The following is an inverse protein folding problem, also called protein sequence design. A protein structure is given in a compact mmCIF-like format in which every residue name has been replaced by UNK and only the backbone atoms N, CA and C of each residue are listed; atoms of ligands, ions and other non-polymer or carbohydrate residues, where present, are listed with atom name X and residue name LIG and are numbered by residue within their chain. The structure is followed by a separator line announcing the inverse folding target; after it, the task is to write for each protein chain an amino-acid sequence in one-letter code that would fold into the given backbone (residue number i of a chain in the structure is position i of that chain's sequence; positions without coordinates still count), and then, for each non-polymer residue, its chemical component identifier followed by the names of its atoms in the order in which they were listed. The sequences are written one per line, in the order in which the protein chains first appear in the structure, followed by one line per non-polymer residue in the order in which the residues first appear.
data_IF_103559921911
#
_entry.id   IF_103559921911
#
_cell.length_a   1.000
_cell.length_b   1.000
_cell.length_c   1.000
_cell.angle_alpha   90.00
_cell.angle_beta   90.00
_cell.angle_gamma   90.00
#
_symmetry.space_group_name_H-M   'P 1'
#
loop_
_entity.id
_entity.type
_entity.pdbx_description
1 polymer ?
#
# COMPACT_ATOMS: atom_id res chain seq x y z
N UNK A 1 2.24 -22.48 6.82
CA UNK A 1 1.28 -22.07 8.21
C UNK A 1 0.94 -20.93 8.07
N UNK A 2 -0.19 -19.98 7.85
CA UNK A 2 -0.56 -18.51 7.71
C UNK A 2 -0.84 -18.06 9.47
N UNK A 3 -0.84 -16.43 9.48
CA UNK A 3 -0.50 -16.35 10.97
C UNK A 3 -1.00 -15.26 10.11
N UNK A 4 -2.42 -14.70 11.34
CA UNK A 4 -2.71 -13.20 10.95
C UNK A 4 -2.98 -12.46 12.35
N UNK A 5 -2.32 -11.25 12.29
CA UNK A 5 -1.81 -10.48 12.79
C UNK A 5 -2.91 -9.23 13.01
N UNK A 6 -4.05 -8.71 14.02
CA UNK A 6 -4.58 -7.61 13.63
C UNK A 6 -4.33 -6.90 14.92
N UNK A 7 -4.50 -5.70 14.77
CA UNK A 7 -4.14 -4.57 16.19
C UNK A 7 -5.19 -3.41 15.68
N UNK A 8 -5.54 -2.41 16.44
CA UNK A 8 -5.88 -0.79 16.47
C UNK A 8 -5.25 -0.46 15.52
N UNK A 9 -5.98 0.18 14.68
CA UNK A 9 -5.37 1.39 13.88
C UNK A 9 -4.82 2.66 14.61
N UNK A 10 -3.64 2.85 15.78
CA UNK A 10 -2.94 3.85 16.06
C UNK A 10 -2.37 5.09 15.77
N UNK A 11 -2.44 4.80 13.74
CA UNK A 11 -1.82 5.93 13.16
C UNK A 11 -1.19 5.14 12.53
N UNK A 12 -1.23 5.55 11.03
CA UNK A 12 -0.50 5.03 9.86
C UNK A 12 -0.06 3.94 9.65
N UNK A 13 0.08 2.89 8.97
CA UNK A 13 0.41 1.41 8.47
C UNK A 13 2.08 1.29 8.88
N UNK A 14 3.06 2.64 8.85
CA UNK A 14 4.35 2.69 9.51
C UNK A 14 4.13 1.79 10.96
N UNK A 15 3.42 2.68 11.87
CA UNK A 15 3.08 2.61 13.44
C UNK A 15 2.98 1.24 13.40
N UNK A 16 1.66 0.35 13.00
CA UNK A 16 1.47 -0.90 13.71
C UNK A 16 2.18 -1.81 12.97
N UNK A 17 3.03 -1.78 11.58
CA UNK A 17 3.98 -2.60 10.89
C UNK A 17 5.22 -2.35 11.98
N UNK A 18 5.74 -1.14 12.36
CA UNK A 18 6.57 -1.02 13.60
C UNK A 18 6.69 -1.95 14.42
N UNK A 19 4.95 -2.08 15.43
CA UNK A 19 4.95 -2.82 16.72
C UNK A 19 4.58 -4.03 16.17
N UNK A 20 4.25 -4.41 15.16
CA UNK A 20 4.19 -6.19 15.11
C UNK A 20 6.01 -6.93 14.88
N UNK A 21 6.79 -5.69 14.37
CA UNK A 21 8.00 -6.03 14.29
C UNK A 21 9.09 -6.31 16.22
N UNK A 22 8.83 -5.40 16.70
CA UNK A 22 8.93 -5.27 17.61
C UNK A 22 8.74 -6.17 19.03
N UNK A 23 7.78 -6.53 18.46
CA UNK A 23 6.80 -7.94 19.81
C UNK A 23 7.04 -9.53 18.99
N UNK A 24 7.59 -9.48 17.72
CA UNK A 24 7.79 -10.49 17.34
C UNK A 24 9.16 -11.27 16.38
N UNK A 25 9.19 -12.57 16.81
CA UNK A 25 10.72 -13.05 16.62
C UNK A 25 10.33 -13.43 14.93
N UNK A 26 10.90 -12.43 14.29
CA UNK A 26 11.07 -12.21 12.87
C UNK A 26 11.65 -14.18 12.26
N UNK A 27 12.74 -14.38 12.80
CA UNK A 27 13.55 -15.59 12.34
C UNK A 27 12.83 -16.88 11.60
N UNK A 28 11.34 -16.75 12.67
CA UNK A 28 10.44 -17.98 12.29
C UNK A 28 9.71 -17.78 10.86
N UNK A 29 10.36 -16.83 10.47
CA UNK A 29 9.26 -16.32 9.19
C UNK A 29 10.43 -16.41 7.84
N UNK A 30 10.11 -16.75 7.02
CA UNK A 30 11.03 -17.02 5.69
C UNK A 30 9.80 -15.99 4.66
N UNK A 31 8.95 -15.31 4.84
CA UNK A 31 8.28 -14.27 4.22
C UNK A 31 7.40 -13.08 4.75
N UNK A 32 7.50 -12.03 5.12
CA UNK A 32 6.45 -10.93 5.59
C UNK A 32 5.86 -10.21 4.80
N UNK A 33 4.21 -10.28 4.18
CA UNK A 33 3.53 -9.48 3.75
C UNK A 33 3.21 -7.96 4.67
N UNK A 34 2.85 -7.20 3.99
CA UNK A 34 2.78 -5.89 4.48
C UNK A 34 1.15 -5.41 3.38
N UNK A 35 0.60 -5.33 3.98
CA UNK A 35 -0.56 -4.79 3.38
C UNK A 35 -1.90 -4.02 4.04
N UNK A 36 -2.55 -2.70 3.22
CA UNK A 36 -3.14 -1.88 3.43
C UNK A 36 -4.49 -2.21 3.22
N UNK A 37 -5.18 -1.80 3.83
CA UNK A 37 -6.69 -2.17 3.98
C UNK A 37 -6.68 -0.64 2.71
N UNK A 38 -6.41 0.22 2.21
CA UNK A 38 -7.01 1.14 1.88
C UNK A 38 -7.17 1.20 0.36
N UNK A 39 -7.14 -0.03 -0.14
CA UNK A 39 -7.63 -0.54 -1.50
C UNK A 39 -8.77 -1.73 -1.40
N UNK A 40 -9.42 -1.52 -2.50
CA UNK A 40 -10.69 -2.56 -2.83
C UNK A 40 -9.73 -2.95 -4.09
N UNK A 41 -9.82 -4.42 -3.59
CA UNK A 41 -9.70 -5.81 -4.36
C UNK A 41 -10.21 -5.86 -5.87
N UNK A 42 -9.63 -5.84 -6.80
CA UNK A 42 -10.45 -5.37 -8.20
C UNK A 42 -10.86 -7.43 -8.55
N UNK A 43 -9.40 -7.95 -8.24
CA UNK A 43 -9.60 -9.55 -9.03
C UNK A 43 -8.69 -10.07 -8.09
N UNK A 44 -8.42 -11.64 -8.47
CA UNK A 44 -7.48 -12.23 -7.95
C UNK A 44 -5.85 -12.23 -7.79
N UNK A 45 -5.33 -12.50 -6.64
CA UNK A 45 -3.50 -11.64 -6.97
C UNK A 45 -2.53 -12.80 -7.42
N UNK A 46 -3.26 -13.93 -7.95
CA UNK A 46 -2.84 -15.08 -8.25
C UNK A 46 -1.38 -14.59 -9.54
N UNK A 47 -1.74 -13.58 -10.43
CA UNK A 47 -0.99 -13.41 -10.97
C UNK A 47 0.11 -12.43 -10.51
N UNK A 48 0.32 -11.63 -9.61
CA UNK A 48 1.05 -10.97 -8.71
C UNK A 48 1.58 -11.73 -7.95
N UNK A 49 0.88 -12.60 -7.05
CA UNK A 49 1.74 -13.62 -6.74
C UNK A 49 2.92 -14.70 -7.35
N UNK A 50 2.52 -15.22 -8.66
CA UNK A 50 3.13 -15.91 -9.19
C UNK A 50 4.49 -15.28 -10.26
N UNK A 51 3.80 -14.41 -9.82
CA UNK A 51 5.23 -12.51 -10.39
C UNK A 51 6.14 -13.20 -9.17
N UNK A 52 5.81 -12.84 -7.87
CA UNK A 52 6.55 -12.12 -6.74
C UNK A 52 7.24 -13.21 -6.40
N UNK A 53 6.92 -14.94 -6.69
CA UNK A 53 7.59 -16.21 -6.50
C UNK A 53 8.23 -16.80 -7.20
N UNK A 54 8.37 -16.42 -8.62
CA UNK A 54 9.31 -16.55 -9.87
C UNK A 54 10.79 -15.64 -9.79
N UNK A 55 10.12 -14.01 -9.05
CA UNK A 55 11.77 -13.17 -9.42
C UNK A 55 12.70 -13.49 -7.84
N UNK A 56 13.83 -12.88 -8.04
CA UNK A 56 14.46 -13.75 -7.09
C UNK A 56 14.74 -12.31 -6.01
N UNK A 57 14.24 -11.27 -6.16
CA UNK A 57 13.86 -10.37 -5.31
C UNK A 57 13.92 -10.63 -3.48
N UNK A 58 14.51 -9.59 -2.91
CA UNK A 58 14.55 -9.25 -1.49
C UNK A 58 13.40 -8.63 -0.99
N UNK A 59 13.20 -7.81 -1.45
CA UNK A 59 11.77 -6.99 -1.32
C UNK A 59 11.19 -6.56 -2.61
N UNK A 60 9.81 -6.23 -2.40
CA UNK A 60 9.03 -6.58 -3.69
C UNK A 60 7.26 -6.02 -3.37
N UNK A 61 6.81 -5.01 -4.29
CA UNK A 61 5.38 -4.93 -3.90
C UNK A 61 4.69 -4.77 -5.45
N UNK A 62 3.68 -4.29 -5.36
CA UNK A 62 2.86 -4.36 -6.72
C UNK A 62 3.22 -3.21 -7.70
N UNK A 63 3.26 -1.93 -7.35
CA UNK A 63 3.64 -1.15 -7.79
C UNK A 63 4.82 -0.34 -7.11
N UNK A 64 5.69 0.81 -8.06
CA UNK A 64 6.74 1.45 -7.28
C UNK A 64 6.26 3.00 -7.54
N UNK A 65 7.19 3.78 -7.49
CA UNK A 65 6.88 5.29 -7.59
C UNK A 65 8.37 5.72 -7.41
N UNK A 66 8.82 6.93 -8.44
CA UNK A 66 9.75 7.65 -8.16
C UNK A 66 9.31 9.15 -7.86
N UNK A 67 8.24 9.30 -7.18
CA UNK A 67 7.65 10.51 -6.83
C UNK A 67 8.63 10.98 -6.05
N UNK A 68 9.21 12.21 -5.96
CA UNK A 68 10.31 13.29 -5.60
C UNK A 68 9.29 14.36 -4.22
N UNK A 69 8.69 14.72 -3.31
CA UNK A 69 8.32 15.48 -2.94
C UNK A 69 9.43 16.40 -2.57
N UNK A 70 9.27 17.49 -2.04
CA UNK A 70 9.83 18.91 -1.93
C UNK A 70 11.01 18.54 -0.73
N UNK A 71 10.34 18.01 0.09
CA UNK A 71 10.62 17.86 1.40
C UNK A 71 11.72 16.44 1.49
N UNK A 72 11.75 15.93 0.79
CA UNK A 72 12.20 14.14 0.62
C UNK A 72 13.98 14.60 0.70
N UNK A 73 14.52 13.73 1.98
CA UNK A 73 16.32 13.64 2.00
C UNK A 73 17.10 12.60 1.30
N UNK A 74 16.01 12.02 0.77
CA UNK A 74 17.29 11.26 -0.80
C UNK A 74 17.63 11.87 -2.10
N UNK A 75 18.36 11.21 -2.53
CA UNK A 75 18.83 11.91 -2.90
C UNK A 75 18.00 11.19 -4.89
N UNK A 76 17.71 9.47 -4.81
CA UNK A 76 17.20 8.99 -5.07
C UNK A 76 15.88 8.46 -4.48
N UNK A 77 14.54 8.80 -5.37
CA UNK A 77 13.27 8.69 -4.39
C UNK A 77 12.01 7.48 -4.75
N UNK A 78 13.38 6.32 -5.72
CA UNK A 78 12.52 5.57 -5.90
C UNK A 78 12.08 4.49 -4.76
N UNK A 79 10.35 3.85 -4.63
CA UNK A 79 10.20 3.15 -3.36
C UNK A 79 9.11 2.55 -4.33
N UNK A 80 9.10 1.17 -3.34
CA UNK A 80 7.77 0.67 -3.66
C UNK A 80 6.53 0.90 -2.68
N UNK A 81 5.38 1.37 -3.39
CA UNK A 81 4.40 1.54 -2.49
C UNK A 81 3.71 1.21 -1.04
N UNK A 82 4.14 1.73 -0.36
CA UNK A 82 3.77 1.08 1.33
C UNK A 82 2.31 -0.01 0.63
N UNK A 83 1.33 0.29 0.31
CA UNK A 83 -0.05 -0.38 0.55
C UNK A 83 -0.25 -2.10 0.07
N UNK A 84 0.88 -2.49 -0.30
CA UNK A 84 0.91 -4.10 -0.90
C UNK A 84 2.68 -4.03 -0.88
N UNK A 85 3.23 -4.36 0.13
CA UNK A 85 4.80 -4.46 0.24
C UNK A 85 4.79 -6.47 0.40
N UNK A 86 5.95 -7.17 0.06
CA UNK A 86 6.55 -8.25 0.37
C UNK A 86 8.17 -8.44 0.49
N UNK A 87 8.82 -8.94 2.13
CA UNK A 87 9.71 -8.81 2.44
C UNK A 87 9.71 -10.30 2.77
N UNK A 88 11.27 -10.66 1.39
CA UNK A 88 11.55 -12.10 1.77
C UNK A 88 12.89 -12.02 3.14
N UNK A 89 13.28 -13.02 3.22
CA UNK A 89 14.12 -13.94 3.87
C UNK A 89 15.39 -12.52 4.63
N UNK A 90 15.73 -12.20 3.12
CA UNK A 90 16.71 -11.29 3.54
C UNK A 90 16.21 -9.95 3.83
N UNK A 91 15.74 -9.09 3.02
CA UNK A 91 14.69 -8.22 3.70
C UNK A 91 14.60 -8.05 5.43
N UNK A 92 13.86 -9.32 5.70
CA UNK A 92 13.52 -9.89 6.81
C UNK A 92 14.66 -9.60 8.18
N UNK A 93 15.66 -9.93 7.85
CA UNK A 93 16.37 -10.21 8.59
C UNK A 93 17.75 -8.73 8.45
N UNK A 94 16.78 -7.47 7.64
CA UNK A 94 17.24 -6.35 8.14
C UNK A 94 16.33 -5.25 8.38
N UNK A 95 15.02 -5.92 8.23
CA UNK A 95 14.08 -5.06 9.01
C UNK A 95 14.34 -4.54 10.66
N UNK A 96 15.02 -5.51 11.40
CA UNK A 96 15.38 -4.83 12.80
C UNK A 96 16.94 -3.52 12.37
N UNK A 97 17.47 -3.69 11.43
CA UNK A 97 18.54 -2.75 11.52
C UNK A 97 17.66 -1.71 11.23
N UNK A 98 16.73 -1.62 10.55
CA UNK A 98 16.41 -0.38 9.23
C UNK A 98 15.67 0.63 10.71
N UNK A 99 14.64 -0.70 11.33
CA UNK A 99 13.69 0.38 12.65
C UNK A 99 14.90 0.65 13.89
N UNK A 100 15.69 0.13 13.90
CA UNK A 100 16.88 1.09 14.86
C UNK A 100 17.40 2.26 14.46
N UNK A 101 17.78 2.59 12.92
CA UNK A 101 18.72 3.49 12.53
C UNK A 101 16.93 4.58 12.49
N UNK A 102 16.03 4.21 12.20
CA UNK A 102 14.70 4.84 12.02
C UNK A 102 14.06 6.63 12.74
N UNK A 103 14.87 6.06 14.20
CA UNK A 103 14.49 7.08 15.05
C UNK A 103 12.85 7.24 15.17
N UNK A 104 11.98 5.66 15.66
CA UNK A 104 11.02 5.50 15.77
C UNK A 104 9.87 6.54 17.17
N UNK A 105 10.58 6.91 18.34
CA UNK A 105 10.30 7.98 18.80
C UNK A 105 10.14 8.77 18.66
N UNK A 106 11.40 9.55 17.72
CA UNK A 106 10.90 11.14 16.74
C UNK A 106 9.73 11.19 16.18
N UNK A 107 9.30 9.95 15.43
CA UNK A 107 8.25 9.95 14.68
C UNK A 107 6.80 9.79 15.37
N UNK A 108 6.80 8.85 16.45
CA UNK A 108 6.01 8.94 16.95
C UNK A 108 5.35 9.81 18.48
N UNK A 109 6.03 11.06 18.66
CA UNK A 109 6.09 11.67 19.47
C UNK A 109 6.08 13.35 18.59
N UNK A 110 6.11 13.28 17.23
CA UNK A 110 5.40 14.02 16.55
C UNK A 110 4.36 14.65 16.47
N UNK A 111 3.69 15.78 17.29
CA UNK A 111 2.15 16.15 17.37
C UNK A 111 2.13 17.45 16.01
N UNK A 112 2.81 17.68 15.30
CA UNK A 112 2.29 18.49 14.21
C UNK A 112 2.24 17.46 13.16
N UNK A 113 0.82 17.26 12.51
CA UNK A 113 0.10 16.35 12.21
C UNK A 113 1.24 16.47 10.69
N UNK A 114 1.46 17.67 9.89
CA UNK A 114 2.02 18.14 8.57
C UNK A 114 3.21 17.76 8.71
N UNK A 115 4.46 17.81 9.44
CA UNK A 115 5.19 17.38 10.04
C UNK A 115 5.78 15.82 9.73
N UNK A 116 4.67 14.79 10.81
CA UNK A 116 4.35 13.48 10.89
C UNK A 116 3.98 12.73 9.68
N UNK A 117 3.02 13.38 8.63
CA UNK A 117 3.18 13.00 7.06
C UNK A 117 4.24 12.84 6.88
N UNK A 118 5.43 14.01 6.79
CA UNK A 118 6.30 13.67 5.98
C UNK A 118 7.51 13.13 6.37
N UNK A 119 7.33 13.22 7.96
CA UNK A 119 8.35 12.13 8.36
C UNK A 119 7.98 10.45 7.96
N UNK A 120 6.79 10.36 7.94
CA UNK A 120 6.71 9.24 7.59
C UNK A 120 6.70 8.63 5.85
N UNK A 121 6.39 9.86 4.96
CA UNK A 121 6.86 9.14 3.35
C UNK A 121 8.01 9.41 3.68
N UNK A 122 9.12 10.60 4.61
CA UNK A 122 10.36 10.47 3.52
C UNK A 122 10.88 9.18 4.48
N UNK A 123 11.11 9.22 5.38
CA UNK A 123 11.74 8.13 6.27
C UNK A 123 11.12 6.50 6.25
N UNK A 124 9.81 6.53 6.22
CA UNK A 124 9.61 5.21 5.77
C UNK A 124 8.83 4.62 4.63
N UNK A 125 7.87 5.71 3.30
CA UNK A 125 7.57 4.96 2.31
C UNK A 125 8.88 5.05 1.51
N UNK A 126 9.73 6.11 1.14
CA UNK A 126 10.88 6.41 0.51
C UNK A 126 12.04 5.84 1.55
N UNK A 127 12.30 6.02 2.78
CA UNK A 127 13.11 5.48 3.47
C UNK A 127 13.13 4.29 3.39
N UNK A 128 12.40 3.32 3.27
CA UNK A 128 12.31 1.81 3.51
C UNK A 128 13.20 1.14 2.26
N UNK A 129 12.38 1.41 1.16
CA UNK A 129 12.71 1.04 0.11
C UNK A 129 14.68 1.18 -0.37
N UNK A 130 15.08 2.73 -0.09
CA UNK A 130 16.27 3.17 -0.24
C UNK A 130 17.41 2.58 0.92
N UNK A 131 16.78 1.83 2.20
CA UNK A 131 17.47 1.24 2.73
C UNK A 131 18.03 -0.09 1.99
N UNK A 132 16.92 -0.62 1.88
CA UNK A 132 17.22 -2.35 0.90
C UNK A 132 18.05 -1.86 -0.33
N UNK A 133 17.60 -0.89 -0.72
CA UNK A 133 18.92 -0.64 -1.68
C UNK A 133 20.44 -0.44 -1.96
N UNK A 134 20.51 0.53 -0.22
CA UNK A 134 21.73 0.38 0.08
C UNK A 134 22.24 -0.66 0.97
N UNK A 135 21.96 -1.74 0.99
CA UNK A 135 22.16 -3.24 1.97
C UNK A 135 22.14 -3.97 0.40
N UNK A 136 22.39 -3.88 -0.60
CA UNK A 136 22.46 -4.57 -2.06
C UNK A 136 21.33 -5.34 -2.06
N UNK A 137 20.13 -5.45 -1.11
CA UNK A 137 19.14 -5.92 -1.76
C UNK A 137 18.68 -6.15 -3.06
N UNK A 138 17.97 -6.61 -3.90
CA UNK A 138 16.84 -7.12 -5.09
C UNK A 138 15.53 -6.30 -4.52
N UNK A 139 15.41 -5.20 -5.07
CA UNK A 139 13.93 -4.35 -4.96
C UNK A 139 13.53 -4.52 -6.34
N UNK A 140 12.31 -4.64 -5.89
CA UNK A 140 11.34 -4.92 -7.69
C UNK A 140 9.89 -4.57 -7.13
N UNK A 141 9.09 -4.27 -8.54
CA UNK A 141 7.97 -4.20 -8.71
C UNK A 141 6.79 -4.55 -9.22
N UNK A 142 5.98 -5.43 -9.66
CA UNK A 142 5.04 -6.39 -10.41
C UNK A 142 5.00 -5.30 -11.54
N UNK A 143 4.64 -3.92 -11.48
CA UNK A 143 3.94 -2.77 -12.14
C UNK A 143 5.03 -1.87 -11.77
N UNK A 144 5.99 -1.37 -13.24
CA UNK A 144 7.13 -0.58 -13.15
C UNK A 144 6.53 1.25 -13.65
N UNK A 145 5.89 2.31 -12.49
CA UNK A 145 5.43 3.23 -12.74
C UNK A 145 5.55 3.83 -13.59
N UNK A 146 7.09 4.19 -13.53
CA UNK A 146 8.02 4.41 -14.71
C UNK A 146 7.41 4.40 -16.48
N UNK A 147 7.11 3.52 -16.49
CA UNK A 147 6.89 2.96 -18.00
C UNK A 147 5.43 3.53 -18.37
N UNK A 148 4.38 3.03 -17.32
CA UNK A 148 2.93 3.64 -17.38
C UNK A 148 3.09 5.54 -17.61
N UNK A 149 4.02 6.03 -16.84
CA UNK A 149 3.54 7.49 -16.86
C UNK A 149 4.28 7.91 -18.51
N UNK A 150 5.46 7.28 -19.03
CA UNK A 150 5.69 7.71 -20.27
C UNK A 150 4.50 7.00 -21.55
N UNK A 151 4.04 5.87 -21.24
CA UNK A 151 3.12 5.60 -21.90
C UNK A 151 1.64 6.56 -21.95
N UNK A 152 1.44 6.97 -20.85
CA UNK A 152 -0.06 7.77 -20.20
C UNK A 152 0.25 9.35 -20.70
N UNK A 153 1.18 9.54 -20.05
CA UNK A 153 1.53 10.90 -19.53
C UNK A 153 0.98 11.56 -18.72
N UNK A 154 0.35 11.01 -17.56
CA UNK A 154 -0.66 11.20 -16.30
C UNK A 154 -0.23 12.61 -16.04
N UNK A 155 -1.11 13.67 -15.83
CA UNK A 155 -1.47 14.79 -15.09
C UNK A 155 -0.84 14.73 -13.41
N UNK A 156 -1.02 13.77 -12.59
CA UNK A 156 -0.30 13.42 -11.48
C UNK A 156 0.56 12.60 -11.39
N UNK A 157 1.68 12.98 -10.79
CA UNK A 157 2.92 11.85 -10.32
C UNK A 157 2.02 11.09 -9.63
N UNK A 158 1.53 10.30 -8.50
CA UNK A 158 0.77 9.22 -8.29
C UNK A 158 -0.50 8.54 -8.94
N UNK A 159 0.36 7.60 -9.91
CA UNK A 159 -0.96 7.00 -10.76
C UNK A 159 -1.47 6.10 -10.24
N UNK A 160 -1.52 5.41 -9.23
CA UNK A 160 -2.31 5.00 -8.34
C UNK A 160 -3.59 5.72 -8.39
N UNK A 161 -3.64 6.85 -8.16
CA UNK A 161 -4.84 7.66 -8.56
C UNK A 161 -5.15 8.01 -9.60
N UNK A 162 -4.28 8.44 -10.47
CA UNK A 162 -4.79 9.25 -11.79
C UNK A 162 -4.74 8.43 -12.77
N UNK A 163 -4.35 7.47 -13.04
CA UNK A 163 -4.51 6.37 -14.05
C UNK A 163 -4.70 4.71 -13.19
N UNK A 164 -6.03 4.78 -12.82
CA UNK A 164 -6.74 3.69 -11.96
C UNK A 164 -7.10 2.68 -13.31
N UNK A 165 -7.68 2.94 -13.69
CA UNK A 165 -8.58 2.60 -15.07
C UNK A 165 -7.31 1.55 -16.26
N UNK A 166 -6.18 2.37 -16.16
CA UNK A 166 -4.87 1.70 -17.22
C UNK A 166 -4.23 1.28 -16.17
N UNK A 167 -4.07 1.34 -15.06
CA UNK A 167 -3.32 -0.09 -14.40
C UNK A 167 -4.29 -1.24 -14.51
N UNK A 168 -5.69 -1.22 -14.07
CA UNK A 168 -6.43 -2.08 -14.03
C UNK A 168 -6.16 -2.94 -15.25
N UNK A 169 -6.36 -2.20 -16.74
CA UNK A 169 -6.11 -3.13 -17.58
C UNK A 169 -4.67 -3.55 -17.98
N UNK A 170 -4.04 -2.92 -17.33
CA UNK A 170 -2.59 -3.48 -16.95
C UNK A 170 -2.08 -4.63 -15.98
N UNK A 171 -3.39 -5.05 -15.41
CA UNK A 171 -3.45 -5.77 -14.67
C UNK A 171 -3.02 -5.96 -13.33
N UNK A 172 -3.11 -4.39 -12.47
CA UNK A 172 -2.98 -4.05 -11.12
C UNK A 172 -4.31 -4.44 -10.12
N UNK A 173 -4.48 -5.48 -9.89
CA UNK A 173 -5.63 -6.20 -9.03
C UNK A 173 -6.02 -5.14 -7.72
N UNK A 174 -6.04 -3.90 -7.48
CA UNK A 174 -6.07 -3.21 -6.64
C UNK A 174 -6.44 -1.77 -7.28
N UNK A 175 -8.08 -1.12 -6.53
CA UNK A 175 -8.77 0.07 -6.65
C UNK A 175 -8.41 0.90 -5.28
N UNK A 176 -7.51 1.84 -5.56
CA UNK A 176 -7.62 2.85 -4.22
C UNK A 176 -9.15 3.50 -3.68
N UNK A 177 -9.41 3.40 -1.92
CA UNK A 177 -10.64 3.71 -1.86
C UNK A 177 -10.58 5.25 -2.19
N UNK A 178 -9.79 5.87 -2.10
CA UNK A 178 -9.45 7.28 -2.16
C UNK A 178 -9.55 7.69 -3.41
N UNK A 179 -9.69 6.90 -4.62
CA UNK A 179 -9.95 7.59 -5.75
C UNK A 179 -12.28 7.46 -5.69
N UNK A 180 -12.33 6.85 -5.03
CA UNK A 180 -13.84 6.59 -5.30
C UNK A 180 -13.77 7.76 -4.41
N UNK A 181 -13.70 7.91 -3.40
CA UNK A 181 -14.14 9.18 -2.30
C UNK A 181 -14.33 10.59 -3.09
N UNK A 182 -12.88 10.69 -3.49
CA UNK A 182 -12.73 12.29 -3.93
C UNK A 182 -13.46 12.06 -5.26
N UNK A 183 -13.44 11.11 -6.08
CA UNK A 183 -14.63 11.12 -7.66
C UNK A 183 -16.10 11.21 -7.36
N UNK A 184 -16.20 10.35 -6.02
CA UNK A 184 -17.90 11.11 -5.66
C UNK A 184 -18.41 12.52 -5.81
N UNK A 185 -17.72 13.10 -5.35
CA UNK A 185 -18.42 14.65 -5.39
C UNK A 185 -18.20 15.04 -6.88
N UNK A 186 -17.97 14.77 -8.04
CA UNK A 186 -17.97 15.42 -9.35
C UNK A 186 -18.66 15.04 -10.29
N UNK A 187 -19.88 14.00 -10.02
CA UNK A 187 -20.79 13.03 -10.94
C UNK A 187 -22.16 12.94 -10.34
N UNK A 188 -22.93 14.14 -10.71
CA UNK A 188 -24.42 13.93 -10.82
C UNK A 188 -25.06 13.32 -11.32
N UNK A 189 -24.89 13.05 -13.06
CA UNK A 189 -25.54 12.01 -13.97
C UNK A 189 -24.55 11.33 -14.87
N UNK A 190 -23.51 11.33 -14.58
CA UNK A 190 -22.99 9.99 -15.26
C UNK A 190 -22.57 8.95 -14.08
N UNK A 191 -22.14 7.66 -14.63
CA UNK A 191 -21.70 6.77 -13.92
C UNK A 191 -19.79 6.79 -14.13
N UNK A 192 -19.47 7.10 -12.88
CA UNK A 192 -18.12 7.50 -12.55
C UNK A 192 -17.29 6.42 -12.99
N UNK A 193 -15.95 6.83 -13.17
CA UNK A 193 -15.27 5.52 -13.85
C UNK A 193 -14.45 4.47 -12.86
N UNK A 194 -14.32 4.95 -11.86
CA UNK A 194 -14.31 4.12 -11.03
C UNK A 194 -15.22 2.84 -10.64
N UNK A 195 -16.15 3.15 -10.89
CA UNK A 195 -17.57 2.32 -10.95
C UNK A 195 -17.43 1.07 -12.37
N UNK A 196 -17.18 1.89 -13.38
CA UNK A 196 -16.73 1.25 -14.74
C UNK A 196 -15.62 0.36 -14.39
N UNK A 197 -14.75 0.71 -14.04
CA UNK A 197 -13.97 -0.09 -13.61
C UNK A 197 -13.37 -1.07 -12.84
N UNK A 198 -14.71 -1.20 -11.75
CA UNK A 198 -14.88 -2.38 -10.99
C UNK A 198 -16.00 -3.71 -11.80
N UNK A 199 -16.46 -2.92 -13.06
CA UNK A 199 -17.55 -3.88 -13.48
C UNK A 199 -16.92 -4.27 -14.57
N UNK A 200 -15.65 -3.82 -15.29
CA UNK A 200 -14.88 -4.32 -16.02
C UNK A 200 -13.79 -5.31 -15.84
N UNK A 201 -12.84 -4.85 -14.74
CA UNK A 201 -11.74 -5.26 -14.55
C UNK A 201 -11.82 -6.09 -13.11
N UNK A 202 -13.72 -6.52 -12.40
CA UNK A 202 -13.59 -7.05 -11.43
C UNK A 202 -13.72 -8.84 -11.73
N UNK A 203 -13.27 -9.04 -10.56
CA UNK A 203 -13.45 -10.46 -11.01
C UNK A 203 -14.65 -11.73 -11.07
N UNK A 204 -15.29 -12.22 -11.71
CA UNK A 204 -16.36 -12.59 -12.16
C UNK A 204 -16.92 -13.28 -10.74
N UNK A 205 -16.48 -13.99 -9.71
CA UNK A 205 -16.73 -14.48 -9.07
C UNK A 205 -17.16 -13.68 -7.47
N UNK A 206 -16.48 -12.52 -7.96
CA UNK A 206 -16.88 -11.11 -6.83
C UNK A 206 -18.00 -10.76 -7.19
N UNK A 207 -19.02 -10.68 -5.90
CA UNK A 207 -20.25 -9.46 -6.46
C UNK A 207 -20.02 -8.32 -6.36
N UNK A 208 -19.67 -8.18 -7.80
CA UNK A 208 -19.21 -6.55 -7.85
C UNK A 208 -20.29 -5.34 -7.76
N UNK A 209 -21.16 -5.49 -7.76
CA UNK A 209 -22.59 -4.27 -7.70
C UNK A 209 -22.77 -4.49 -5.83
N UNK A 210 -22.46 -5.54 -5.39
CA UNK A 210 -22.93 -5.67 -4.05
C UNK A 210 -20.95 -4.42 -3.49
N UNK A 211 -20.08 -4.74 -4.16
CA UNK A 211 -18.60 -3.68 -3.75
C UNK A 211 -18.98 -2.70 -4.20
N UNK A 212 -20.11 -2.38 -5.08
CA UNK A 212 -19.97 -0.83 -5.59
C UNK A 212 -21.35 0.05 -4.32
N UNK A 213 -22.31 -1.16 -4.02
CA UNK A 213 -22.73 -0.28 -3.66
C UNK A 213 -22.54 -0.65 -1.47
N UNK A 214 -21.47 -0.79 -1.17
CA UNK A 214 -21.20 -1.09 -0.18
C UNK A 214 -20.35 0.17 -0.09
N UNK A 215 -19.70 0.70 -1.04
CA UNK A 215 -18.25 2.08 -1.46
C UNK A 215 -19.38 3.07 -1.66
N UNK A 216 -20.63 2.76 -2.16
CA UNK A 216 -21.27 4.09 -2.27
C UNK A 216 -22.18 4.27 -0.66
N UNK A 217 -22.39 3.76 0.18
CA UNK A 217 -22.49 3.45 1.43
C UNK A 217 -21.98 4.07 2.40
N UNK A 218 -20.43 4.23 2.23
CA UNK A 218 -19.78 4.68 2.71
C UNK A 218 -19.68 6.38 3.01
N UNK A 219 -19.89 6.65 4.02
CA UNK A 219 -20.00 7.96 4.12
C UNK A 219 -19.45 9.14 3.63
N UNK A 220 -19.79 9.95 3.12
CA UNK A 220 -18.55 11.20 2.79
C UNK A 220 -17.29 11.31 3.70
N UNK A 221 -16.88 10.57 3.97
CA UNK A 221 -15.45 10.92 5.31
C UNK A 221 -14.87 11.84 4.58
N UNK A 222 -15.29 13.46 4.68
CA UNK A 222 -13.99 14.13 4.22
C UNK A 222 -15.58 15.62 5.18
N UNK A 223 -15.18 15.91 6.10
CA UNK A 223 -14.95 16.84 7.10
C UNK A 223 -14.32 17.26 7.87
N UNK A 224 -13.59 15.71 8.89
CA UNK A 224 -12.79 16.00 10.38
C UNK A 224 -11.79 14.97 9.95
N UNK A 225 -10.99 14.83 8.98
CA UNK A 225 -10.03 14.21 9.90
C UNK A 225 -9.15 15.50 10.48
N UNK A 226 -9.77 15.61 11.91
CA UNK A 226 -8.96 15.57 13.21
C UNK A 226 -8.00 14.46 13.22
N UNK A 227 -6.95 14.71 13.19
CA UNK A 227 -5.76 13.34 13.72
C UNK A 227 -5.90 13.45 15.10
N UNK A 228 -6.86 13.33 15.71
CA UNK A 228 -7.36 12.68 16.99
C UNK A 228 -8.18 11.69 17.63
N UNK A 229 -9.04 11.04 15.98
CA UNK A 229 -9.89 10.58 16.81
C UNK A 229 -9.87 9.14 15.46
N UNK A 230 -9.05 8.04 15.92
CA UNK A 230 -9.51 7.00 16.40
C UNK A 230 -9.24 6.32 17.17
N UNK A 231 -10.21 6.34 17.92
CA UNK A 231 -10.86 5.72 19.20
C UNK A 231 -12.41 5.77 19.07
N UNK A 232 -12.54 4.13 19.01
CA UNK A 232 -13.99 4.07 18.86
C UNK A 232 -14.70 3.25 17.77
N UNK A 233 -15.48 1.92 17.32
CA UNK A 233 -16.03 1.78 16.85
C UNK A 233 -16.41 1.86 15.50
N UNK A 234 -15.88 0.52 15.17
CA UNK A 234 -16.87 -0.45 14.32
C UNK A 234 -15.64 -1.81 13.35
N UNK A 235 -16.12 -2.71 13.67
CA UNK A 235 -15.98 -4.04 13.49
C UNK A 235 -15.49 -3.94 11.61
N UNK A 236 -14.40 -3.38 10.96
CA UNK A 236 -14.16 -3.55 10.03
C UNK A 236 -13.56 -5.00 10.08
N UNK A 237 -13.73 -5.61 9.73
CA UNK A 237 -12.72 -7.24 8.86
C UNK A 237 -11.76 -6.73 7.75
N UNK A 238 -10.64 -7.07 8.34
CA UNK A 238 -9.64 -7.44 7.62
C UNK A 238 -9.08 -8.31 7.42
N UNK A 239 -9.09 -8.44 5.48
CA UNK A 239 -8.75 -9.46 4.95
C UNK A 239 -7.10 -9.52 4.99
N UNK A 240 -6.43 -10.52 5.27
CA UNK A 240 -5.24 -10.95 4.76
C UNK A 240 -5.30 -12.37 3.89
N UNK A 241 -4.63 -11.66 2.97
CA UNK A 241 -4.15 -12.81 2.01
C UNK A 241 -2.55 -13.23 2.33
N UNK A 242 -2.06 -14.65 3.04
CA UNK A 242 -0.68 -15.14 3.40
C UNK A 242 -1.37 -16.45 2.53
N UNK A 243 -0.86 -16.49 1.20
CA UNK A 243 -1.17 -17.88 0.24
C UNK A 243 0.17 -18.59 1.02
N UNK A 244 -0.18 -19.95 1.68
CA UNK A 244 0.99 -20.67 1.42
C UNK A 244 1.67 -21.18 0.02
N UNK A 245 3.07 -20.95 -0.25
CA UNK A 245 3.52 -21.90 -1.04
C UNK A 245 4.11 -22.78 -0.76
N UNK A 246 3.71 -24.25 -1.10
CA UNK A 246 4.39 -25.26 -0.45
C UNK A 246 5.49 -25.84 -1.82
N UNK A 247 6.59 -25.67 -1.78
CA UNK A 247 7.57 -27.12 -2.00
C UNK A 247 8.39 -27.08 -0.85
#
# INVERSE_FOLDING_TARGET
NVCFWYNQNQGYDFGMFYQFIEITDLSCYSQIACINDSNVLLNKLDKVMNWGNATDSDFWGIIDSDEKPWFSSHSNNYHIQSHFMIFNKKAIDKLPGFFRDLNVPDIFNEKNIKKLRRLVIDKWEIGLSQYFLNERLKVASFIESKQLILKYQPKKQNITHSLYYELAAEGYPLLKKKVVWEKKKRFKNDTPLWMQTIKQFGNSDYETNKIIDELLQVPNMQSNYNLKQFVLNKKSLFYSFIQNFYN
#
